data_IF_072304019039
#
_entry.id   IF_072304019039
#
_cell.length_a   1.000
_cell.length_b   1.000
_cell.length_c   1.000
_cell.angle_alpha   90.00
_cell.angle_beta   90.00
_cell.angle_gamma   90.00
#
_symmetry.space_group_name_H-M   'P 1'
#
loop_
_entity.id
_entity.type
_entity.pdbx_description
1 polymer ?
#
# COMPACT_ATOMS: atom_id res chain seq x y z
N UNK A 1 6.66 -46.83 46.67
CA UNK A 1 7.07 -45.24 46.23
C UNK A 1 6.50 -45.14 44.79
N UNK A 2 5.85 -44.01 44.92
CA UNK A 2 5.14 -43.44 44.03
C UNK A 2 6.10 -42.57 42.74
N UNK A 3 5.66 -42.92 41.63
CA UNK A 3 6.18 -41.84 40.72
C UNK A 3 5.13 -41.76 39.31
N UNK A 4 4.58 -40.38 39.53
CA UNK A 4 4.06 -39.06 38.38
C UNK A 4 4.23 -39.48 36.86
N UNK A 5 3.23 -40.17 36.55
CA UNK A 5 3.16 -39.80 34.86
C UNK A 5 2.41 -38.74 34.67
N UNK A 6 3.51 -37.46 33.99
CA UNK A 6 3.20 -36.27 33.68
C UNK A 6 2.52 -36.24 32.49
N UNK A 7 1.09 -35.63 32.24
CA UNK A 7 1.10 -35.85 30.88
C UNK A 7 1.50 -34.36 30.31
N UNK A 8 2.42 -34.60 29.40
CA UNK A 8 2.80 -33.83 28.98
C UNK A 8 1.75 -33.27 27.66
N UNK A 9 0.89 -32.37 27.58
CA UNK A 9 -0.28 -31.42 26.81
C UNK A 9 0.35 -30.62 25.80
N UNK A 10 0.44 -30.78 24.91
CA UNK A 10 1.41 -30.42 23.81
C UNK A 10 0.05 -29.41 23.31
N UNK A 11 0.51 -28.18 23.46
CA UNK A 11 -0.79 -27.04 23.25
C UNK A 11 0.06 -26.28 21.30
N UNK A 12 -0.75 -27.18 20.47
CA UNK A 12 -0.25 -26.68 19.43
C UNK A 12 -1.54 -26.13 18.81
N UNK A 13 -1.57 -24.65 18.95
CA UNK A 13 -2.94 -23.89 18.61
C UNK A 13 -2.79 -22.89 18.26
N UNK A 14 -1.22 -22.12 18.32
CA UNK A 14 -1.49 -20.26 17.42
C UNK A 14 -0.57 -20.33 16.44
N UNK A 15 0.00 -21.11 15.42
CA UNK A 15 0.30 -20.75 14.00
C UNK A 15 -0.94 -20.69 13.11
N UNK A 16 -2.09 -21.58 13.08
CA UNK A 16 -2.99 -21.72 12.00
C UNK A 16 -3.92 -20.52 11.76
N UNK A 17 -3.89 -19.72 13.09
CA UNK A 17 -4.88 -18.79 13.32
C UNK A 17 -4.55 -17.24 12.93
N UNK A 18 -3.40 -17.05 12.77
CA UNK A 18 -2.53 -16.25 12.33
C UNK A 18 -2.35 -16.10 10.86
N UNK A 19 -2.28 -16.84 9.97
CA UNK A 19 -2.13 -16.85 8.71
C UNK A 19 -3.71 -16.61 8.06
N UNK A 20 -4.31 -17.43 8.63
CA UNK A 20 -6.20 -17.60 8.23
C UNK A 20 -6.78 -15.61 8.40
N UNK A 21 -6.18 -15.26 9.39
CA UNK A 21 -6.62 -13.70 9.73
C UNK A 21 -5.65 -12.89 9.02
N UNK A 22 -4.77 -13.19 8.91
CA UNK A 22 -4.10 -11.80 7.66
C UNK A 22 -4.34 -11.99 6.26
N UNK A 23 -4.56 -13.20 5.80
CA UNK A 23 -4.89 -13.65 4.75
C UNK A 23 -6.42 -12.41 4.28
N UNK A 24 -7.62 -12.98 5.39
CA UNK A 24 -8.75 -12.39 5.33
C UNK A 24 -8.49 -11.05 5.51
N UNK A 25 -7.69 -10.03 6.41
CA UNK A 25 -7.50 -9.32 6.52
C UNK A 25 -7.08 -7.99 4.72
N UNK A 26 -6.17 -8.85 4.11
CA UNK A 26 -5.25 -8.74 3.02
C UNK A 26 -6.31 -8.95 1.78
N UNK A 27 -7.17 -9.99 2.12
CA UNK A 27 -8.45 -10.00 1.12
C UNK A 27 -9.29 -8.97 1.05
N UNK A 28 -10.06 -8.39 2.26
CA UNK A 28 -10.71 -7.73 2.17
C UNK A 28 -10.04 -6.33 1.90
N UNK A 29 -9.07 -5.89 2.01
CA UNK A 29 -7.95 -4.58 1.79
C UNK A 29 -7.51 -4.75 0.30
N UNK A 30 -7.39 -5.82 -0.53
CA UNK A 30 -7.55 -6.16 -1.71
C UNK A 30 -8.55 -5.58 -2.23
N UNK A 31 -9.63 -6.19 -1.79
CA UNK A 31 -11.07 -6.07 -2.67
C UNK A 31 -11.68 -4.62 -2.57
N UNK A 32 -11.25 -3.88 -1.35
CA UNK A 32 -11.36 -2.41 -1.27
C UNK A 32 -10.08 -1.33 -1.79
N UNK A 33 -8.99 -1.74 -2.15
CA UNK A 33 -8.08 -0.87 -2.20
C UNK A 33 -7.34 -1.47 -3.93
N UNK A 34 -7.87 -2.17 -4.83
CA UNK A 34 -7.47 -2.74 -6.40
C UNK A 34 -6.07 -2.55 -5.87
N UNK A 35 -5.38 -3.39 -6.58
CA UNK A 35 -3.91 -3.19 -6.99
C UNK A 35 -3.66 -2.78 -8.41
N UNK A 36 -2.99 -1.26 -8.46
CA UNK A 36 -2.63 -1.08 -9.98
C UNK A 36 -1.14 -1.72 -10.24
N UNK A 37 -0.96 -1.44 -11.29
CA UNK A 37 0.04 -1.61 -12.23
C UNK A 37 0.92 -0.48 -12.95
N UNK A 38 2.18 -0.20 -13.05
CA UNK A 38 3.04 0.81 -13.35
C UNK A 38 3.81 0.30 -14.50
N UNK A 39 4.45 1.02 -15.80
CA UNK A 39 5.24 0.99 -16.89
C UNK A 39 6.96 0.56 -15.61
N UNK A 40 7.57 0.00 -15.86
CA UNK A 40 8.81 -0.58 -15.58
C UNK A 40 9.88 -1.36 -16.40
N UNK A 41 9.36 -0.98 -17.68
CA UNK A 41 10.44 -1.64 -18.82
C UNK A 41 10.60 -0.68 -19.48
N UNK A 42 9.71 0.13 -20.61
CA UNK A 42 9.35 1.21 -20.97
C UNK A 42 10.37 2.63 -20.60
N UNK A 43 11.39 3.00 -20.73
CA UNK A 43 11.99 4.06 -20.21
C UNK A 43 10.96 5.46 -20.45
N UNK A 44 10.50 5.56 -21.52
CA UNK A 44 9.91 6.88 -22.38
C UNK A 44 8.35 6.93 -21.32
N UNK A 45 7.93 5.74 -20.92
CA UNK A 45 6.57 5.43 -20.24
C UNK A 45 6.68 4.89 -18.64
N UNK A 46 8.19 5.10 -18.13
CA UNK A 46 8.44 5.00 -16.73
C UNK A 46 7.70 5.55 -15.94
N UNK A 47 7.38 4.67 -14.71
CA UNK A 47 6.18 5.09 -13.84
C UNK A 47 4.92 5.08 -13.70
N UNK A 48 4.44 5.69 -15.04
CA UNK A 48 3.10 5.46 -15.42
C UNK A 48 1.97 4.22 -14.94
N UNK A 49 0.86 4.33 -14.86
CA UNK A 49 0.21 3.75 -14.30
C UNK A 49 -0.68 3.05 -15.66
N UNK A 50 -0.12 1.62 -15.78
CA UNK A 50 -0.39 0.91 -17.05
C UNK A 50 -1.68 0.31 -17.01
N UNK A 51 -2.14 -0.14 -15.48
CA UNK A 51 -3.46 -1.11 -15.39
C UNK A 51 -3.92 -0.29 -13.76
N UNK A 52 -4.73 0.76 -14.22
CA UNK A 52 -5.49 1.12 -13.11
C UNK A 52 -6.10 0.67 -11.96
N UNK A 53 -6.04 0.52 -10.59
CA UNK A 53 -6.81 -0.03 -10.04
C UNK A 53 -7.89 0.96 -9.00
N UNK A 54 -7.90 1.11 -7.91
CA UNK A 54 -8.38 1.96 -6.92
C UNK A 54 -7.00 3.10 -6.93
N UNK A 55 -7.63 4.53 -7.59
CA UNK A 55 -7.05 5.85 -7.38
C UNK A 55 -7.41 6.23 -5.51
N UNK A 56 -6.60 6.75 -5.14
CA UNK A 56 -6.91 7.57 -3.64
C UNK A 56 -6.88 8.81 -3.81
N UNK A 57 -6.97 9.65 -2.95
CA UNK A 57 -7.23 10.98 -2.55
C UNK A 57 -6.08 11.03 -1.28
N UNK A 58 -4.39 11.31 -1.47
CA UNK A 58 -3.78 12.17 -0.03
C UNK A 58 -4.62 12.88 0.79
N UNK A 59 -4.87 12.42 2.56
CA UNK A 59 -5.51 13.38 2.63
C UNK A 59 -4.54 14.28 3.98
N UNK A 60 -3.80 13.77 4.22
CA UNK A 60 -2.54 13.60 5.05
C UNK A 60 -1.71 14.40 4.42
N UNK A 61 -1.28 15.70 5.22
CA UNK A 61 -0.23 16.59 4.98
C UNK A 61 1.30 16.14 5.10
N UNK A 62 2.39 16.75 4.63
CA UNK A 62 3.54 16.38 5.25
C UNK A 62 4.17 15.13 5.14
N UNK A 63 3.85 14.46 3.91
CA UNK A 63 4.74 13.41 3.09
C UNK A 63 4.82 13.61 2.45
N UNK A 64 5.96 12.32 2.36
CA UNK A 64 7.10 12.66 1.39
C UNK A 64 7.20 11.27 0.62
N UNK A 65 7.76 11.18 -0.80
CA UNK A 65 7.84 10.28 -1.32
C UNK A 65 9.77 9.35 -1.74
N UNK A 66 9.81 8.87 -2.17
CA UNK A 66 11.17 8.34 -2.85
C UNK A 66 10.63 8.24 -4.41
N UNK A 67 11.71 9.15 -5.45
CA UNK A 67 11.22 9.05 -6.85
C UNK A 67 11.55 7.71 -7.33
N UNK A 68 10.62 6.70 -8.09
CA UNK A 68 11.20 5.15 -8.98
C UNK A 68 12.59 5.89 -9.30
N UNK A 69 13.09 4.58 -8.54
CA UNK A 69 14.47 4.20 -9.41
C UNK A 69 14.41 2.86 -9.84
N UNK A 70 14.83 2.98 -11.21
CA UNK A 70 15.15 1.61 -11.93
C UNK A 70 16.46 1.27 -12.43
N UNK A 71 17.03 0.00 -11.90
CA UNK A 71 18.99 -0.16 -12.12
C UNK A 71 18.54 -1.23 -12.67
N UNK A 72 18.69 -1.35 -13.90
CA UNK A 72 19.77 -2.39 -14.83
C UNK A 72 20.84 -2.57 -14.86
N UNK A 73 21.20 -4.09 -14.11
CA UNK A 73 22.38 -4.43 -14.85
C UNK A 73 22.66 -5.18 -15.87
N UNK A 74 24.35 -4.75 -15.96
CA UNK A 74 24.68 -4.61 -17.33
C UNK A 74 24.59 -5.81 -18.12
N UNK A 75 24.95 -5.60 -19.62
CA UNK A 75 24.38 -6.39 -20.26
C UNK A 75 24.00 -7.55 -20.90
N UNK A 76 24.23 -8.52 -20.42
CA UNK A 76 23.51 -9.71 -19.76
C UNK A 76 23.27 -10.12 -18.75
N UNK A 77 22.52 -9.70 -18.03
CA UNK A 77 21.74 -9.33 -16.42
C UNK A 77 20.17 -9.08 -16.94
N UNK A 78 19.57 -9.85 -16.06
CA UNK A 78 18.17 -9.56 -15.88
C UNK A 78 17.61 -7.97 -15.04
N UNK A 79 17.07 -7.44 -15.79
CA UNK A 79 16.41 -6.46 -14.77
C UNK A 79 16.27 -6.13 -13.71
N UNK A 80 16.93 -5.24 -12.54
CA UNK A 80 17.00 -5.33 -11.19
C UNK A 80 16.15 -4.06 -11.27
N UNK A 81 15.30 -4.47 -10.58
CA UNK A 81 13.84 -3.19 -9.86
C UNK A 81 14.16 -2.89 -8.25
N UNK A 82 14.79 -1.75 -7.88
CA UNK A 82 14.47 -1.36 -6.74
C UNK A 82 13.71 0.02 -6.52
N UNK A 83 12.70 -0.80 -6.11
CA UNK A 83 11.81 -0.10 -6.08
C UNK A 83 11.78 0.69 -4.13
N UNK A 84 12.36 2.06 -3.96
CA UNK A 84 12.58 2.46 -2.61
C UNK A 84 11.60 3.37 -2.42
N UNK A 85 10.93 3.00 -1.26
CA UNK A 85 9.94 3.55 -0.58
C UNK A 85 10.20 4.34 0.66
N UNK A 86 9.39 5.68 0.48
CA UNK A 86 9.19 6.43 1.76
C UNK A 86 8.36 5.68 2.66
N UNK A 87 8.57 5.66 3.88
CA UNK A 87 8.29 5.11 4.79
C UNK A 87 7.11 6.05 5.33
N UNK A 88 5.74 5.91 5.98
CA UNK A 88 4.92 6.42 6.24
C UNK A 88 4.62 5.56 7.63
N UNK A 89 4.71 5.82 8.69
CA UNK A 89 3.64 5.23 9.95
C UNK A 89 2.39 5.66 9.87
N UNK A 90 1.79 4.64 10.21
CA UNK A 90 0.48 5.38 10.83
C UNK A 90 -0.39 4.33 12.03
N UNK A 91 -0.04 4.95 13.23
CA UNK A 91 -0.63 4.70 14.10
C UNK A 91 -2.38 4.15 14.50
N UNK A 92 -2.71 3.70 15.20
CA UNK A 92 -4.14 2.89 15.51
C UNK A 92 -5.14 4.53 15.47
N UNK A 93 -4.17 5.39 16.46
CA UNK A 93 -5.12 7.23 16.56
C UNK A 93 -5.21 7.68 15.36
N UNK A 94 -4.77 7.15 14.29
CA UNK A 94 -4.28 8.00 12.98
C UNK A 94 -3.24 9.11 12.88
N UNK A 95 -2.40 8.84 13.56
CA UNK A 95 -1.47 9.83 13.91
C UNK A 95 -0.31 9.20 12.84
N UNK A 96 0.10 10.37 12.00
CA UNK A 96 1.46 10.07 10.84
C UNK A 96 2.43 10.22 11.34
N UNK A 97 4.02 9.49 11.20
CA UNK A 97 5.13 10.04 10.79
C UNK A 97 5.72 9.41 9.71
N UNK A 98 5.94 10.62 8.97
CA UNK A 98 6.31 10.20 7.61
C UNK A 98 7.91 10.18 7.62
N UNK A 99 8.94 9.25 7.20
CA UNK A 99 10.65 10.07 6.80
C UNK A 99 10.72 10.94 5.85
N UNK A 100 11.42 11.07 5.62
CA UNK A 100 11.59 12.49 5.06
C UNK A 100 11.96 11.93 3.80
N UNK A 101 11.33 12.34 2.22
CA UNK A 101 11.66 12.10 1.08
C UNK A 101 12.25 13.05 -0.26
N UNK A 102 12.81 12.49 -0.83
CA UNK A 102 13.62 13.89 -2.08
C UNK A 102 11.95 14.45 -2.94
N UNK A 103 10.65 13.58 -2.58
CA UNK A 103 9.66 14.48 -3.46
C UNK A 103 8.62 14.78 -2.15
N UNK A 104 8.07 15.77 -1.66
CA UNK A 104 6.85 16.05 -0.99
C UNK A 104 6.06 15.78 -1.88
N UNK A 105 4.64 15.10 -1.38
CA UNK A 105 3.79 14.54 -1.92
C UNK A 105 2.43 15.69 -1.40
N UNK A 106 1.91 16.61 -1.74
CA UNK A 106 1.30 17.60 -1.30
C UNK A 106 -0.33 17.01 -1.41
N UNK A 107 -1.08 17.42 -0.11
CA UNK A 107 -2.38 17.06 -0.08
C UNK A 107 -2.99 17.15 -1.27
N UNK A 108 -4.17 16.24 -1.56
CA UNK A 108 -4.81 15.88 -2.66
C UNK A 108 -4.47 15.85 -3.84
N UNK A 109 -2.92 14.83 -3.62
CA UNK A 109 -2.52 13.99 -4.31
C UNK A 109 -2.77 12.61 -5.11
N UNK A 110 -3.48 12.53 -5.63
CA UNK A 110 -3.69 11.32 -6.53
C UNK A 110 -2.53 9.55 -6.42
N UNK A 111 -3.10 9.19 -5.57
CA UNK A 111 -2.47 7.85 -6.00
C UNK A 111 -2.74 6.56 -6.02
N UNK A 112 -1.80 5.57 -5.98
CA UNK A 112 -2.74 4.00 -6.27
C UNK A 112 -1.86 3.29 -5.15
N UNK A 113 -2.30 2.56 -5.44
CA UNK A 113 -1.80 0.85 -4.40
C UNK A 113 -1.15 0.35 -5.53
N UNK A 114 0.14 -0.09 -5.56
CA UNK A 114 0.56 -1.17 -5.93
C UNK A 114 0.83 -2.54 -5.25
N UNK A 115 0.65 -2.96 -4.02
CA UNK A 115 0.78 -3.74 -3.16
C UNK A 115 0.02 -3.98 -1.90
N UNK A 116 -0.34 -4.76 -1.43
CA UNK A 116 -1.05 -4.63 -0.20
C UNK A 116 -0.51 -6.04 0.82
N UNK A 117 0.54 -6.23 1.66
CA UNK A 117 1.18 -7.31 2.43
C UNK A 117 0.81 -6.94 4.17
N UNK A 118 0.27 -7.93 4.84
CA UNK A 118 -0.13 -7.95 5.93
C UNK A 118 1.16 -8.88 6.42
N UNK A 119 1.91 -7.90 7.57
CA UNK A 119 3.20 -8.64 8.29
C UNK A 119 2.62 -8.30 10.02
N UNK A 120 1.99 -9.79 10.83
CA UNK A 120 2.15 -9.63 12.04
C UNK A 120 1.04 -8.50 12.61
N UNK A 121 1.11 -7.60 13.38
CA UNK A 121 0.43 -6.51 13.70
C UNK A 121 0.12 -5.34 12.77
N UNK A 122 0.76 -5.42 11.26
CA UNK A 122 0.73 -4.08 10.45
C UNK A 122 0.34 -5.09 9.35
N UNK A 123 -0.21 -3.72 8.10
CA UNK A 123 -0.53 -3.43 6.97
C UNK A 123 0.70 -2.79 6.71
N UNK A 124 0.88 -3.50 5.40
CA UNK A 124 2.04 -2.33 4.50
C UNK A 124 1.36 -2.21 3.25
N UNK A 125 0.78 -1.29 2.71
CA UNK A 125 0.33 -0.57 1.36
C UNK A 125 1.36 0.30 1.04
N UNK A 126 2.05 -0.05 -0.10
CA UNK A 126 2.94 0.32 -1.22
C UNK A 126 1.97 1.31 -2.11
N UNK A 127 2.21 2.03 -2.15
CA UNK A 127 1.58 3.44 -2.64
C UNK A 127 2.29 4.19 -3.77
N UNK A 128 1.77 4.72 -4.94
CA UNK A 128 2.65 5.30 -6.35
C UNK A 128 1.93 6.68 -6.68
N UNK A 129 2.58 7.76 -6.60
CA UNK A 129 1.87 8.69 -7.30
C UNK A 129 1.63 8.51 -8.86
N UNK A 130 -0.32 8.62 -9.10
CA UNK A 130 -0.87 8.27 -10.24
C UNK A 130 -0.36 9.26 -11.06
N UNK A 131 0.65 10.92 -10.90
CA UNK A 131 0.70 11.61 -11.66
C UNK A 131 2.29 12.05 -11.04
N UNK A 132 2.81 12.49 -12.07
CA UNK A 132 4.77 12.50 -11.68
C UNK A 132 4.60 14.03 -10.67
N UNK A 133 5.02 14.23 -9.98
CA UNK A 133 5.68 15.42 -8.87
C UNK A 133 6.45 16.21 -9.77
N UNK A 134 6.62 17.33 -9.69
CA UNK A 134 7.60 18.10 -10.01
C UNK A 134 8.89 18.22 -8.79
N UNK A 135 9.96 17.92 -8.80
CA UNK A 135 11.03 17.87 -8.11
C UNK A 135 11.89 18.55 -8.32
N UNK A 136 11.95 19.65 -7.09
CA UNK A 136 13.09 21.19 -7.80
C UNK A 136 14.29 21.16 -8.00
N UNK A 137 14.90 19.71 -7.09
CA UNK A 137 15.87 19.02 -7.16
C UNK A 137 16.60 18.17 -8.35
N UNK A 138 15.99 17.61 -8.83
CA UNK A 138 16.16 16.97 -9.82
C UNK A 138 15.72 17.15 -11.69
N UNK A 139 15.16 18.49 -11.56
CA UNK A 139 15.13 18.79 -13.29
C UNK A 139 14.35 18.24 -13.75
N UNK A 140 13.14 17.92 -13.23
CA UNK A 140 12.06 17.25 -14.15
C UNK A 140 11.02 16.66 -13.55
N UNK A 141 9.91 16.55 -13.78
CA UNK A 141 8.82 15.77 -13.38
C UNK A 141 9.14 13.69 -12.91
N UNK A 142 9.13 13.72 -11.90
CA UNK A 142 9.26 12.62 -11.31
C UNK A 142 7.83 11.79 -10.50
N UNK A 143 7.86 10.52 -10.49
CA UNK A 143 6.56 9.56 -9.79
C UNK A 143 7.72 9.10 -8.46
N UNK A 144 6.67 8.92 -7.47
CA UNK A 144 6.56 8.95 -6.04
C UNK A 144 6.26 8.00 -5.55
N UNK A 145 7.18 7.00 -5.37
CA UNK A 145 7.42 5.85 -4.09
C UNK A 145 6.78 6.10 -2.45
N UNK A 146 6.06 5.67 -1.86
CA UNK A 146 5.42 5.71 -0.22
C UNK A 146 4.97 4.12 -0.06
N UNK A 147 5.67 3.82 1.48
CA UNK A 147 4.83 2.69 2.27
C UNK A 147 4.30 3.35 3.02
N UNK A 148 2.85 3.31 3.02
CA UNK A 148 2.12 3.27 4.31
C UNK A 148 2.16 2.08 5.37
N UNK A 149 2.45 1.87 6.35
CA UNK A 149 2.71 1.02 7.55
C UNK A 149 1.21 1.42 8.41
N UNK A 150 0.39 0.81 8.53
CA UNK A 150 -0.63 1.18 8.97
C UNK A 150 -0.49 0.06 10.53
N UNK A 151 -0.74 0.42 12.07
CA UNK A 151 -0.80 -0.95 13.26
C UNK A 151 -2.55 -0.72 12.87
N UNK A 152 -2.24 -2.64 12.96
CA UNK A 152 -3.76 -2.94 12.91
C UNK A 152 -4.49 -2.75 14.49
N UNK A 153 -5.96 -2.76 14.41
CA UNK A 153 -6.54 -1.99 15.91
C UNK A 153 -6.50 -3.71 16.40
N UNK A 154 -6.34 -3.13 17.75
CA UNK A 154 -6.87 -4.70 18.52
C UNK A 154 -7.63 -5.04 18.76
N UNK A 155 -8.90 -4.38 17.74
CA UNK A 155 -10.53 -5.13 17.55
C UNK A 155 -10.56 -5.86 16.61
N UNK A 156 -9.75 -5.19 15.62
CA UNK A 156 -9.67 -6.09 14.12
C UNK A 156 -9.05 -7.39 14.83
N UNK A 157 -7.69 -7.16 15.35
CA UNK A 157 -6.89 -8.71 15.84
C UNK A 157 -7.73 -9.51 16.30
N UNK A 158 -8.85 -9.20 17.57
CA UNK A 158 -9.79 -9.97 18.62
C UNK A 158 -10.69 -10.13 17.73
N UNK A 159 -11.67 -9.28 16.88
CA UNK A 159 -12.77 -9.51 16.48
C UNK A 159 -12.94 -9.77 14.99
N UNK A 160 -12.11 -10.05 14.39
CA UNK A 160 -11.66 -10.42 13.24
C UNK A 160 -12.30 -8.90 11.70
N UNK A 161 -12.96 -8.48 11.85
CA UNK A 161 -13.70 -7.64 11.26
C UNK A 161 -12.80 -6.07 10.41
N UNK A 162 -12.32 -6.33 9.63
CA UNK A 162 -11.03 -5.33 8.95
C UNK A 162 -11.68 -3.42 9.62
N UNK A 163 -13.32 -3.54 9.58
CA UNK A 163 -13.69 -2.78 8.97
C UNK A 163 -13.16 -0.68 9.56
N UNK A 164 -12.87 -1.18 10.93
CA UNK A 164 -11.78 -0.18 11.70
C UNK A 164 -10.34 0.12 11.09
N UNK A 165 -9.83 -0.74 10.17
CA UNK A 165 -8.61 -0.84 9.65
C UNK A 165 -8.73 0.34 8.37
N UNK A 166 -9.91 -0.21 7.52
CA UNK A 166 -10.30 0.37 6.36
C UNK A 166 -10.40 1.79 6.79
N UNK A 167 -11.28 1.88 7.35
CA UNK A 167 -11.69 3.74 8.12
C UNK A 167 -10.59 3.98 8.38
N UNK A 168 -9.40 3.52 9.06
CA UNK A 168 -8.51 4.03 9.03
C UNK A 168 -7.52 4.68 8.36
N UNK A 169 -7.13 3.28 7.47
CA UNK A 169 -6.39 4.04 6.13
C UNK A 169 -7.26 5.08 5.09
N UNK A 170 -8.44 5.37 5.01
CA UNK A 170 -9.56 6.12 4.20
C UNK A 170 -9.46 7.56 5.28
N UNK A 171 -8.78 7.19 6.28
CA UNK A 171 -8.45 9.02 7.02
C UNK A 171 -7.33 9.55 6.65
N UNK A 172 -6.80 8.58 5.86
CA UNK A 172 -5.16 9.54 5.44
C UNK A 172 -5.18 9.15 3.46
N UNK A 173 -5.60 8.44 3.53
CA UNK A 173 -6.37 7.62 1.73
C UNK A 173 -7.93 8.03 1.77
N UNK A 174 -8.11 9.18 1.32
CA UNK A 174 -9.73 9.01 1.19
C UNK A 174 -9.84 8.33 -0.65
N UNK A 175 -11.26 8.00 -0.68
CA UNK A 175 -11.50 7.33 -2.03
C UNK A 175 -12.56 9.03 -2.56
N UNK A 176 -12.49 9.19 -3.65
CA UNK A 176 -13.31 10.07 -4.37
C UNK A 176 -14.30 9.12 -5.29
N UNK A 177 -15.11 8.89 -5.41
CA UNK A 177 -16.64 8.80 -6.42
C UNK A 177 -16.03 9.14 -7.81
N UNK A 178 -15.63 10.33 -7.78
CA UNK A 178 -15.44 11.08 -8.96
C UNK A 178 -14.31 10.43 -9.90
N UNK A 179 -13.58 9.08 -8.94
CA UNK A 179 -12.60 8.47 -9.96
C UNK A 179 -13.02 7.51 -10.48
N UNK A 180 -14.26 7.26 -11.07
CA UNK A 180 -14.89 6.29 -12.42
C UNK A 180 -13.78 6.21 -13.51
N UNK A 181 -13.08 5.06 -13.64
CA UNK A 181 -12.26 5.01 -15.12
C UNK A 181 -13.78 4.30 -16.40
N UNK A 182 -14.00 5.67 -16.60
CA UNK A 182 -15.27 5.40 -17.46
C UNK A 182 -13.81 5.35 -19.33
N UNK A 183 -14.43 4.60 -19.96
CA UNK A 183 -13.74 4.19 -21.53
C UNK A 183 -13.92 5.50 -22.03
N UNK A 184 -12.02 5.71 -22.55
CA UNK A 184 -12.05 7.06 -23.08
C UNK A 184 -12.95 7.70 -24.48
N UNK A 185 -14.23 8.87 -23.80
CA UNK A 185 -15.48 9.09 -24.79
C UNK A 185 -16.53 8.75 -24.56
N UNK A 186 -16.73 7.68 -23.58
CA UNK A 186 -18.19 6.84 -23.10
C UNK A 186 -18.29 6.85 -21.43
N UNK A 187 -19.16 8.07 -21.17
CA UNK A 187 -20.03 8.05 -19.81
C UNK A 187 -20.93 7.17 -19.43
N UNK A 188 -21.02 6.12 -20.77
CA UNK A 188 -21.88 5.50 -19.97
C UNK A 188 -21.33 3.53 -19.71
N UNK A 189 -20.14 3.81 -20.37
CA UNK A 189 -19.05 2.42 -20.02
C UNK A 189 -18.31 3.06 -18.72
N UNK A 190 -18.67 3.63 -17.72
CA UNK A 190 -18.05 3.46 -16.08
C UNK A 190 -18.56 2.38 -15.59
N UNK A 191 -17.61 1.41 -15.31
CA UNK A 191 -17.51 0.25 -14.19
C UNK A 191 -18.12 1.88 -13.12
N UNK A 192 -19.26 0.98 -12.88
CA UNK A 192 -20.07 1.42 -11.26
C UNK A 192 -19.52 -0.58 -10.55
N UNK A 193 -19.46 -0.10 -9.63
CA UNK A 193 -18.80 -1.42 -9.08
C UNK A 193 -20.00 -2.37 -9.43
#
# INVERSE_FOLDING_TARGET
MAALIVMAVMAFGSVACASQRDERIQMALSRRFQPSAIEIQDPIHLGMVVRQGQVLTLMAGGISAKPLRVTRPDRHGSIGHVMEFARVDVGTDGRIRAEAGELPVPKGTRIVVLDINVIGDRVHLLAHTADPLVAASRGGPAYGCAEFVYQIPRSVVQGGDPEPLLQLIEQSLEWSPEQRVCAPGDPQLCLEP
#
